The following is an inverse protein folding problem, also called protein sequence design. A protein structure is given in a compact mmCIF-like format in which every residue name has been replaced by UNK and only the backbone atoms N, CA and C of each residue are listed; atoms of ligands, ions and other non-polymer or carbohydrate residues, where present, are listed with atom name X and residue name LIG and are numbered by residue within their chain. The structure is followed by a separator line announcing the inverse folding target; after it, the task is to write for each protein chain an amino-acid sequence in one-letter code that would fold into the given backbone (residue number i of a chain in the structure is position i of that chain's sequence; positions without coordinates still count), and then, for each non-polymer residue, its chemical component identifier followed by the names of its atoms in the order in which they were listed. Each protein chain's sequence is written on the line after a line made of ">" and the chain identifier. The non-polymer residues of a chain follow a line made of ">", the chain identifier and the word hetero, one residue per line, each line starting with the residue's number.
data_IF_193474905121
#
_entry.id   IF_193474905121
#
_cell.length_a   1.000
_cell.length_b   1.000
_cell.length_c   1.000
_cell.angle_alpha   90.00
_cell.angle_beta   90.00
_cell.angle_gamma   90.00
#
_symmetry.space_group_name_H-M   'P 1'
#
loop_
_entity.id
_entity.type
_entity.pdbx_description
1 polymer ?
#
# COMPACT_ATOMS: atom_id res chain seq x y z
N UNK A 1 -4.33 -3.29 30.40
CA UNK A 1 -4.10 -3.46 28.77
C UNK A 1 -3.36 -4.41 28.02
N UNK A 2 -3.77 -5.14 27.89
CA UNK A 2 -2.82 -6.49 27.23
C UNK A 2 -2.01 -6.02 25.80
N UNK A 3 -2.25 -4.80 25.25
CA UNK A 3 -1.57 -4.78 24.13
C UNK A 3 -0.44 -5.16 23.97
N UNK A 4 0.26 -5.48 25.05
CA UNK A 4 1.79 -5.79 24.67
C UNK A 4 2.29 -6.99 24.54
N UNK A 5 1.04 -8.12 25.09
CA UNK A 5 0.90 -9.03 24.67
C UNK A 5 0.34 -9.80 23.20
N UNK A 6 0.06 -8.93 22.35
CA UNK A 6 -0.77 -8.87 21.04
C UNK A 6 0.34 -9.18 20.10
N UNK A 7 1.69 -9.09 20.38
CA UNK A 7 2.31 -9.28 19.42
C UNK A 7 3.00 -11.01 20.27
N UNK A 8 2.98 -11.79 20.69
CA UNK A 8 3.25 -12.61 21.24
C UNK A 8 1.70 -13.63 20.36
N UNK A 9 0.66 -12.74 20.51
CA UNK A 9 -0.66 -13.58 20.51
C UNK A 9 -0.51 -14.14 18.70
N UNK A 10 -0.22 -12.91 17.92
CA UNK A 10 0.07 -12.85 16.75
C UNK A 10 1.39 -13.39 15.84
N UNK A 11 2.32 -13.96 17.41
CA UNK A 11 3.49 -14.71 17.10
C UNK A 11 2.94 -15.75 16.99
N UNK A 12 2.15 -16.84 18.20
CA UNK A 12 1.93 -18.12 18.17
C UNK A 12 0.82 -18.19 17.18
N UNK A 13 0.02 -17.74 16.59
CA UNK A 13 -0.70 -17.86 15.21
C UNK A 13 0.40 -17.72 14.32
N UNK A 14 1.18 -17.57 13.79
CA UNK A 14 1.78 -17.24 12.26
C UNK A 14 2.85 -18.61 12.60
N UNK A 15 3.38 -18.59 13.84
CA UNK A 15 4.96 -19.44 13.57
C UNK A 15 4.95 -20.62 14.66
N UNK A 16 4.27 -21.13 15.22
CA UNK A 16 3.39 -22.57 15.68
C UNK A 16 2.25 -23.32 15.04
N UNK A 17 2.76 -24.80 14.93
CA UNK A 17 2.17 -25.81 14.43
C UNK A 17 0.38 -25.76 14.64
N UNK A 18 -0.29 -25.60 13.75
CA UNK A 18 -1.89 -25.49 14.12
C UNK A 18 -2.60 -24.22 15.02
N UNK A 19 -1.37 -23.39 14.85
CA UNK A 19 -2.05 -21.96 15.47
C UNK A 19 -3.36 -20.98 14.48
N UNK A 20 -3.20 -20.93 13.27
CA UNK A 20 -4.29 -20.50 12.69
C UNK A 20 -5.69 -21.32 13.10
N UNK A 21 -5.56 -22.81 12.70
CA UNK A 21 -6.54 -23.21 13.02
C UNK A 21 -7.43 -23.41 14.69
N UNK A 22 -6.48 -23.14 15.53
CA UNK A 22 -6.39 -23.05 17.27
C UNK A 22 -7.34 -21.50 17.08
N UNK A 23 -6.85 -20.59 16.07
CA UNK A 23 -7.27 -19.39 16.81
C UNK A 23 -9.13 -19.27 15.87
N UNK A 24 -9.06 -19.99 14.99
CA UNK A 24 -10.49 -20.49 14.52
C UNK A 24 -11.54 -21.13 14.93
N UNK A 25 -10.50 -21.90 15.35
CA UNK A 25 -11.83 -23.04 16.10
C UNK A 25 -11.85 -23.76 17.46
N UNK A 26 -11.09 -22.57 18.26
CA UNK A 26 -10.97 -22.32 19.63
C UNK A 26 -11.12 -21.17 20.13
N UNK A 27 -10.02 -20.46 19.60
CA UNK A 27 -9.81 -18.68 20.67
C UNK A 27 -10.70 -17.72 19.74
N UNK A 28 -11.29 -17.54 18.67
CA UNK A 28 -12.10 -16.98 18.40
C UNK A 28 -13.25 -17.21 19.19
N UNK A 29 -14.20 -18.39 18.61
CA UNK A 29 -15.30 -19.00 18.93
C UNK A 29 -15.57 -18.69 20.88
N UNK A 30 -14.30 -18.39 21.55
CA UNK A 30 -14.09 -17.82 23.05
C UNK A 30 -14.39 -16.28 23.25
N UNK A 31 -13.78 -15.76 22.50
CA UNK A 31 -13.47 -13.78 22.26
C UNK A 31 -14.55 -13.61 22.06
N UNK A 32 -15.26 -14.20 20.92
CA UNK A 32 -16.75 -13.53 20.60
C UNK A 32 -18.12 -13.86 20.98
N UNK A 33 -17.50 -14.75 22.31
CA UNK A 33 -18.84 -14.56 23.53
C UNK A 33 -19.59 -13.75 24.05
N UNK A 34 -18.39 -12.90 23.94
CA UNK A 34 -19.03 -11.54 24.97
C UNK A 34 -18.79 -10.49 24.41
N UNK A 35 -19.83 -9.48 24.06
CA UNK A 35 -19.70 -8.49 23.11
C UNK A 35 -18.89 -7.43 24.28
N UNK A 36 -18.34 -7.02 23.13
CA UNK A 36 -17.18 -6.33 23.48
C UNK A 36 -17.40 -5.09 22.56
N UNK A 37 -17.59 -3.91 23.82
CA UNK A 37 -18.37 -2.40 23.23
C UNK A 37 -16.73 -1.12 23.85
N UNK A 38 -16.30 -1.02 22.64
CA UNK A 38 -15.03 0.23 23.10
C UNK A 38 -15.30 1.31 22.15
N UNK A 39 -14.74 2.28 22.79
CA UNK A 39 -14.57 3.42 22.25
C UNK A 39 -14.22 3.79 20.88
N UNK A 40 -14.83 4.31 20.05
CA UNK A 40 -14.36 4.33 18.58
C UNK A 40 -13.23 5.24 18.23
N UNK A 41 -13.13 6.00 18.83
CA UNK A 41 -11.52 6.92 19.25
C UNK A 41 -10.09 6.02 19.51
N UNK A 42 -10.78 4.99 20.50
CA UNK A 42 -10.20 4.14 21.64
C UNK A 42 -9.24 3.31 20.24
N UNK A 43 -10.23 2.38 19.75
CA UNK A 43 -10.38 1.58 18.54
C UNK A 43 -9.64 2.13 16.80
N UNK A 44 -9.56 3.36 16.85
CA UNK A 44 -8.60 4.09 15.78
C UNK A 44 -7.50 4.70 16.22
N UNK A 45 -7.33 4.95 17.30
CA UNK A 45 -6.13 4.92 17.63
C UNK A 45 -4.93 3.81 17.90
N UNK A 46 -5.34 2.84 17.65
CA UNK A 46 -4.62 1.05 17.94
C UNK A 46 -3.57 1.19 16.95
N UNK A 47 -2.24 1.69 17.24
CA UNK A 47 -1.16 1.36 16.72
C UNK A 47 -0.50 -0.08 16.43
N UNK A 48 -0.09 -0.10 14.70
CA UNK A 48 0.43 -1.37 14.48
C UNK A 48 1.89 -1.78 14.73
N UNK A 49 2.11 -0.83 15.77
CA UNK A 49 3.68 -0.53 15.97
C UNK A 49 3.74 -2.37 17.40
N UNK A 50 2.63 -2.67 18.24
CA UNK A 50 2.17 -3.23 19.37
C UNK A 50 2.17 -5.21 18.67
N UNK A 51 1.86 -5.02 17.23
CA UNK A 51 1.88 -6.06 16.54
C UNK A 51 3.09 -6.33 15.53
N UNK A 52 4.08 -5.53 15.55
CA UNK A 52 5.14 -5.82 15.04
C UNK A 52 6.37 -6.94 15.52
N UNK A 53 6.95 -7.77 14.94
CA UNK A 53 8.11 -8.26 15.94
C UNK A 53 9.05 -7.66 16.36
N UNK A 54 9.80 -7.86 17.34
CA UNK A 54 10.85 -7.08 17.81
C UNK A 54 12.00 -6.96 17.40
N UNK A 55 11.92 -7.61 16.43
CA UNK A 55 13.13 -8.00 14.98
C UNK A 55 12.68 -8.00 13.89
N UNK A 56 12.73 -7.27 13.17
CA UNK A 56 12.69 -7.38 11.16
C UNK A 56 14.13 -8.43 11.06
N UNK A 57 14.84 -8.55 11.21
CA UNK A 57 16.13 -9.21 10.84
C UNK A 57 15.82 -10.30 10.08
N UNK A 58 14.62 -11.46 10.64
CA UNK A 58 14.23 -12.71 9.51
C UNK A 58 12.82 -12.93 9.51
N UNK A 59 11.60 -11.89 9.92
CA UNK A 59 10.58 -11.99 8.88
C UNK A 59 9.71 -10.70 9.93
N UNK A 60 8.42 -10.02 8.98
CA UNK A 60 8.06 -9.07 9.14
C UNK A 60 7.14 -8.80 9.28
N UNK A 61 5.63 -8.36 8.95
CA UNK A 61 4.48 -8.20 8.29
C UNK A 61 4.41 -7.25 7.63
N UNK A 62 3.54 -7.37 6.42
CA UNK A 62 3.40 -6.89 5.53
C UNK A 62 1.78 -6.48 4.99
N UNK A 63 1.47 -5.07 4.90
CA UNK A 63 0.08 -5.22 3.74
C UNK A 63 0.22 -5.50 2.60
N UNK A 64 -0.82 -5.74 1.92
CA UNK A 64 -1.20 -5.52 0.36
C UNK A 64 -2.36 -5.09 0.28
N UNK A 65 -3.03 -4.78 -1.11
CA UNK A 65 -4.29 -4.31 -0.68
C UNK A 65 -4.90 -4.50 -2.39
N UNK A 66 -5.55 -5.19 -2.88
CA UNK A 66 -6.61 -5.38 -4.47
C UNK A 66 -8.19 -4.60 -3.81
N UNK A 67 -8.12 -4.05 -5.13
CA UNK A 67 -9.57 -3.82 -5.27
C UNK A 67 -10.53 -4.02 -5.93
N UNK A 68 -11.50 -4.98 -6.06
CA UNK A 68 -12.39 -5.59 -6.93
C UNK A 68 -13.69 -4.79 -7.02
N UNK A 69 -14.33 -4.18 -7.92
CA UNK A 69 -15.45 -4.18 -8.28
C UNK A 69 -17.07 -5.14 -7.20
N UNK A 70 -17.86 -4.09 -6.69
CA UNK A 70 -18.82 -4.93 -6.13
C UNK A 70 -19.36 -5.81 -6.63
N UNK A 71 -20.04 -5.69 -8.31
CA UNK A 71 -20.77 -6.83 -8.54
C UNK A 71 -20.04 -7.85 -8.67
N UNK A 72 -18.88 -7.99 -8.73
CA UNK A 72 -17.40 -9.01 -9.31
C UNK A 72 -16.46 -9.90 -7.93
N UNK A 73 -17.46 -9.38 -6.65
CA UNK A 73 -16.78 -10.01 -5.60
C UNK A 73 -16.88 -11.56 -5.37
N UNK A 74 -18.33 -12.48 -6.10
CA UNK A 74 -18.48 -13.42 -6.10
C UNK A 74 -17.50 -14.43 -7.19
N UNK A 75 -16.35 -13.29 -8.25
CA UNK A 75 -15.35 -13.96 -9.07
C UNK A 75 -13.90 -14.03 -8.44
N UNK A 76 -13.82 -13.24 -7.81
CA UNK A 76 -12.20 -12.52 -7.23
C UNK A 76 -12.22 -13.24 -6.30
N UNK A 77 -13.31 -13.29 -5.03
CA UNK A 77 -12.66 -13.84 -3.84
C UNK A 77 -12.81 -15.71 -3.54
N UNK A 78 -12.90 -16.52 -4.57
CA UNK A 78 -12.48 -17.64 -4.78
C UNK A 78 -10.78 -17.44 -5.71
N UNK A 79 -10.36 -16.46 -6.87
CA UNK A 79 -9.23 -16.45 -7.19
C UNK A 79 -8.68 -16.59 -6.53
N UNK A 80 -8.86 -14.89 -5.61
CA UNK A 80 -7.57 -15.22 -3.92
C UNK A 80 -7.47 -15.85 -2.93
N UNK A 81 -8.57 -16.42 -2.79
CA UNK A 81 -8.43 -17.71 -2.23
C UNK A 81 -7.59 -18.80 -2.76
N UNK A 82 -7.83 -19.43 -3.88
CA UNK A 82 -7.00 -19.98 -4.44
C UNK A 82 -5.72 -19.77 -4.54
N UNK A 83 -5.20 -18.39 -4.88
CA UNK A 83 -3.76 -18.23 -5.18
C UNK A 83 -3.36 -18.10 -3.62
N UNK A 84 -3.67 -17.79 -2.61
CA UNK A 84 -3.32 -17.89 -1.23
C UNK A 84 -2.94 -19.19 -0.90
N UNK A 85 -4.01 -19.88 -1.29
CA UNK A 85 -3.53 -21.55 -0.75
C UNK A 85 -2.79 -21.74 -1.33
N UNK A 86 -2.18 -22.21 -2.93
CA UNK A 86 -1.40 -22.95 -3.98
C UNK A 86 -0.14 -22.04 -3.38
N UNK A 87 0.15 -21.03 -2.81
CA UNK A 87 1.19 -20.56 -2.65
C UNK A 87 1.63 -20.34 -1.08
N UNK A 88 0.68 -20.68 -0.40
CA UNK A 88 0.71 -21.19 1.14
C UNK A 88 1.11 -19.88 2.04
N UNK A 89 0.73 -19.15 1.58
CA UNK A 89 0.39 -17.41 1.91
C UNK A 89 0.49 -17.39 3.95
N UNK A 90 1.50 -17.17 4.32
CA UNK A 90 1.34 -16.72 6.21
C UNK A 90 0.20 -15.30 6.32
N UNK A 91 -0.91 -16.22 5.52
CA UNK A 91 -2.25 -14.72 5.89
C UNK A 91 -2.42 -14.20 7.29
N UNK A 92 -2.42 -13.43 7.85
CA UNK A 92 -2.74 -13.08 9.46
C UNK A 92 -4.11 -12.69 8.94
N UNK A 93 -4.36 -11.85 8.05
CA UNK A 93 -6.22 -11.27 8.20
C UNK A 93 -6.22 -10.61 7.00
N UNK A 94 -7.24 -10.92 6.27
CA UNK A 94 -8.08 -10.41 5.04
C UNK A 94 -9.07 -9.14 5.80
N UNK A 95 -9.22 -7.93 5.90
CA UNK A 95 -10.54 -7.12 5.70
C UNK A 95 -11.10 -6.72 4.67
N UNK A 96 -12.07 -6.37 4.63
CA UNK A 96 -12.68 -6.03 3.48
C UNK A 96 -13.47 -4.83 3.91
N UNK A 97 -13.42 -3.86 2.99
CA UNK A 97 -13.88 -2.39 3.49
C UNK A 97 -14.67 -1.93 1.98
N UNK A 98 -15.39 -1.17 2.18
CA UNK A 98 -16.31 -0.62 1.19
C UNK A 98 -15.92 0.86 0.66
N UNK A 99 -15.54 1.00 -1.16
CA UNK A 99 -15.05 2.49 -0.88
C UNK A 99 -15.76 2.87 -2.07
N UNK A 100 -16.53 3.65 -1.82
CA UNK A 100 -17.22 4.63 -3.14
C UNK A 100 -16.37 5.02 -4.40
N UNK A 101 -16.94 5.24 -5.71
CA UNK A 101 -16.28 5.98 -6.90
C UNK A 101 -15.38 7.18 -6.00
N UNK A 102 -13.96 7.00 -6.95
CA UNK A 102 -13.12 8.29 -7.07
C UNK A 102 -13.09 8.87 -8.29
N UNK A 103 -14.06 10.20 -8.79
CA UNK A 103 -14.00 10.50 -9.89
C UNK A 103 -12.88 11.15 -10.40
N UNK A 104 -12.30 11.85 -9.20
CA UNK A 104 -11.28 12.98 -9.00
C UNK A 104 -10.00 12.42 -9.21
N UNK A 105 -9.47 11.77 -8.65
CA UNK A 105 -7.85 11.03 -8.94
C UNK A 105 -7.48 10.65 -10.18
N UNK A 106 -5.99 11.10 -11.19
CA UNK A 106 -5.65 10.60 -12.46
C UNK A 106 -5.62 8.97 -12.19
N UNK A 107 -4.95 8.45 -10.98
CA UNK A 107 -4.45 6.96 -10.49
C UNK A 107 -5.46 6.51 -9.38
N UNK A 108 -7.26 6.94 -9.80
CA UNK A 108 -8.01 6.39 -8.75
C UNK A 108 -7.90 4.50 -8.89
N UNK A 109 -7.38 4.09 -7.81
CA UNK A 109 -8.02 2.76 -7.50
C UNK A 109 -9.39 2.23 -7.16
N UNK A 110 -10.24 3.40 -6.92
CA UNK A 110 -11.68 2.69 -7.21
C UNK A 110 -12.56 3.95 -8.25
N UNK A 111 -12.37 3.38 -9.15
CA UNK A 111 -13.36 3.88 -10.76
C UNK A 111 -14.39 3.59 -10.31
N UNK A 112 -15.48 2.93 -9.42
CA UNK A 112 -16.35 2.13 -9.55
C UNK A 112 -16.64 2.30 -7.98
N UNK A 113 -17.93 1.55 -7.34
CA UNK A 113 -18.02 1.18 -6.31
C UNK A 113 -16.81 0.03 -6.21
N UNK A 114 -16.69 -0.18 -5.23
CA UNK A 114 -15.54 -1.17 -4.60
C UNK A 114 -15.10 -2.08 -3.58
N UNK A 115 -15.06 -3.19 -3.41
CA UNK A 115 -14.44 -3.60 -1.93
C UNK A 115 -12.96 -3.63 -2.05
N UNK A 116 -11.94 -3.30 -1.36
CA UNK A 116 -11.10 -2.85 -0.74
C UNK A 116 -10.63 -4.32 0.21
N UNK A 117 -9.69 -5.46 -0.48
CA UNK A 117 -9.31 -6.15 0.27
C UNK A 117 -7.65 -6.14 0.90
N UNK A 118 -7.76 -5.86 2.39
CA UNK A 118 -6.33 -5.68 2.66
C UNK A 118 -6.26 -6.70 3.40
N UNK A 119 -5.11 -7.36 2.58
CA UNK A 119 -4.39 -8.42 2.76
C UNK A 119 -3.35 -8.00 3.82
N UNK A 120 -3.02 -8.69 5.51
CA UNK A 120 -2.27 -8.80 6.30
C UNK A 120 -1.69 -10.07 6.15
N UNK A 121 -0.23 -10.40 6.19
CA UNK A 121 0.35 -11.31 6.03
C UNK A 121 1.85 -11.22 6.42
N UNK A 122 2.27 -12.47 7.47
CA UNK A 122 4.03 -12.56 7.56
C UNK A 122 4.68 -13.16 6.03
N UNK A 123 5.86 -12.24 6.73
CA UNK A 123 7.12 -12.15 5.22
C UNK A 123 8.26 -13.11 5.86
N UNK A 124 9.05 -13.74 5.33
CA UNK A 124 10.39 -13.83 6.02
C UNK A 124 11.18 -12.62 4.96
N UNK A 125 12.57 -11.99 5.29
CA UNK A 125 13.28 -10.65 4.71
C UNK A 125 14.17 -11.34 3.94
N UNK A 126 14.79 -12.69 3.97
CA UNK A 126 14.81 -13.32 2.42
C UNK A 126 14.97 -13.37 1.29
N UNK A 127 16.28 -13.24 0.53
CA UNK A 127 15.96 -12.66 -1.07
C UNK A 127 14.67 -13.74 -1.71
N UNK A 128 14.87 -14.47 -1.59
CA UNK A 128 14.24 -16.07 -1.92
C UNK A 128 13.25 -16.26 -1.61
N UNK A 129 12.19 -15.22 -0.50
CA UNK A 129 11.44 -15.72 0.42
C UNK A 129 10.54 -14.07 -0.32
N UNK A 130 11.28 -13.00 -0.56
CA UNK A 130 10.69 -12.04 -0.91
C UNK A 130 10.31 -11.87 -2.72
N UNK A 131 11.51 -12.73 -3.50
CA UNK A 131 10.76 -13.31 -4.89
C UNK A 131 9.60 -14.26 -4.59
N UNK A 132 9.30 -14.94 -3.88
CA UNK A 132 8.37 -16.06 -4.08
C UNK A 132 7.05 -14.98 -3.54
N UNK A 133 7.02 -14.44 -2.58
CA UNK A 133 5.94 -13.25 -2.29
C UNK A 133 5.88 -11.79 -3.58
N UNK A 134 6.69 -11.25 -4.52
CA UNK A 134 6.77 -10.98 -5.83
C UNK A 134 5.86 -11.91 -7.06
N UNK A 135 6.56 -13.26 -7.07
CA UNK A 135 5.15 -14.29 -8.19
C UNK A 135 3.71 -13.83 -7.48
N UNK A 136 3.39 -14.55 -6.25
CA UNK A 136 2.02 -14.67 -5.55
C UNK A 136 1.11 -13.33 -5.91
N UNK A 137 1.88 -12.07 -5.51
CA UNK A 137 1.70 -11.07 -5.38
C UNK A 137 1.27 -10.50 -7.02
N UNK A 138 1.58 -10.75 -7.75
CA UNK A 138 1.67 -10.70 -9.19
C UNK A 138 0.39 -11.26 -9.52
N UNK A 139 0.33 -12.13 -9.29
CA UNK A 139 -1.13 -13.70 -9.73
C UNK A 139 -2.45 -12.97 -9.26
N UNK A 140 -2.09 -12.08 -7.59
CA UNK A 140 -3.31 -11.43 -7.09
C UNK A 140 -4.02 -10.31 -8.02
N UNK A 141 -2.60 -9.80 -8.48
CA UNK A 141 -2.96 -8.23 -9.35
C UNK A 141 -3.89 -8.59 -10.41
N UNK A 142 -3.07 -9.79 -10.86
CA UNK A 142 -4.03 -10.31 -12.16
C UNK A 142 -5.01 -10.83 -11.94
N UNK A 143 -5.38 -11.51 -11.02
CA UNK A 143 -6.74 -11.53 -10.71
C UNK A 143 -8.05 -10.89 -10.51
N UNK A 144 -7.15 -9.71 -9.83
CA UNK A 144 -7.85 -8.22 -9.83
C UNK A 144 -8.33 -7.18 -11.25
N UNK A 145 -7.09 -7.23 -11.78
CA UNK A 145 -7.50 -7.14 -13.12
C UNK A 145 -8.42 -7.84 -13.59
N UNK A 146 -8.37 -8.80 -13.82
CA UNK A 146 -9.39 -9.69 -15.01
C UNK A 146 -10.74 -9.51 -14.45
N UNK A 147 -10.89 -8.99 -13.45
CA UNK A 147 -12.25 -9.04 -12.68
C UNK A 147 -12.69 -6.99 -12.75
N UNK A 148 -11.83 -6.50 -13.55
CA UNK A 148 -11.82 -4.76 -13.62
C UNK A 148 -11.04 -4.18 -12.79
N UNK A 149 -10.88 -4.52 -11.86
CA UNK A 149 -10.18 -4.13 -10.01
C UNK A 149 -8.80 -3.37 -10.32
N UNK A 150 -7.86 -3.01 -9.51
CA UNK A 150 -6.95 -2.45 -8.83
C UNK A 150 -6.53 -3.02 -7.80
N UNK A 151 -4.87 -2.66 -7.81
CA UNK A 151 -4.23 -2.99 -6.65
C UNK A 151 -3.57 -1.79 -5.95
N UNK A 152 -3.39 -1.57 -4.20
CA UNK A 152 -2.73 -0.10 -4.20
C UNK A 152 -1.05 -0.19 -4.12
N UNK A 153 -0.97 1.24 -4.85
CA UNK A 153 0.20 1.58 -5.39
C UNK A 153 1.40 1.96 -4.10
N UNK A 154 0.84 2.57 -3.35
CA UNK A 154 1.94 2.63 -1.83
C UNK A 154 2.55 1.58 -1.63
N UNK A 155 2.28 0.62 -1.56
CA UNK A 155 2.75 -0.81 -0.61
C UNK A 155 3.95 -1.43 -1.56
N UNK A 156 4.32 -2.41 -1.57
CA UNK A 156 5.23 -2.83 -2.44
C UNK A 156 4.77 -3.23 -4.26
N UNK A 157 5.74 -2.25 -4.32
CA UNK A 157 5.57 -2.43 -5.79
C UNK A 157 6.30 -3.53 -7.07
N UNK A 158 5.31 -4.76 -6.82
CA UNK A 158 5.87 -5.56 -7.21
C UNK A 158 5.28 -6.33 -8.86
N UNK A 159 4.05 -5.37 -9.16
CA UNK A 159 3.61 -5.23 -10.50
C UNK A 159 4.18 -5.34 -11.67
N UNK A 160 4.25 -5.67 -12.70
CA UNK A 160 5.36 -5.35 -14.18
C UNK A 160 4.56 -4.33 -14.27
N UNK A 161 5.11 -3.51 -15.61
CA UNK A 161 4.86 -2.34 -16.62
C UNK A 161 3.38 -2.67 -17.11
N UNK A 162 3.48 -3.57 -17.36
CA UNK A 162 1.75 -3.95 -17.88
C UNK A 162 0.80 -4.28 -17.18
N UNK A 163 0.84 -4.79 -15.92
CA UNK A 163 -0.02 -4.72 -14.95
C UNK A 163 -0.59 -3.39 -14.15
N UNK A 164 0.84 -2.65 -13.98
CA UNK A 164 0.75 -1.20 -13.91
C UNK A 164 -0.54 -0.35 -14.74
N UNK A 165 -0.07 -0.48 -15.62
CA UNK A 165 -0.88 0.16 -16.50
C UNK A 165 -2.00 -0.25 -17.31
N UNK A 166 -2.20 -1.29 -16.82
CA UNK A 166 -3.83 -2.34 -17.16
C UNK A 166 -4.46 -1.86 -16.33
N UNK A 167 -3.93 -1.72 -14.78
CA UNK A 167 -4.67 -1.38 -13.56
C UNK A 167 -5.00 0.48 -13.54
N UNK A 168 -4.06 0.81 -13.83
CA UNK A 168 -4.25 2.09 -14.13
C UNK A 168 -4.40 2.99 -15.36
N UNK A 169 -5.28 2.93 -16.16
CA UNK A 169 -5.29 3.07 -17.98
C UNK A 169 -4.97 4.83 -17.78
N UNK A 170 -5.56 5.40 -16.56
CA UNK A 170 -5.14 6.85 -17.06
C UNK A 170 -3.19 7.33 -16.73
N UNK A 171 -2.46 6.12 -16.46
CA UNK A 171 -1.16 6.62 -16.00
C UNK A 171 -0.28 7.61 -16.42
N UNK A 172 -0.58 7.78 -18.23
CA UNK A 172 -0.11 8.49 -19.19
C UNK A 172 -0.59 10.12 -18.68
N UNK A 173 -1.49 10.30 -18.25
CA UNK A 173 -1.96 11.79 -18.02
C UNK A 173 -0.81 12.43 -16.69
N UNK A 174 -0.70 11.38 -16.03
CA UNK A 174 -0.16 11.78 -14.84
C UNK A 174 1.53 11.80 -15.31
N UNK A 175 1.84 11.46 -16.15
CA UNK A 175 3.24 11.12 -16.51
C UNK A 175 3.42 12.46 -17.23
N UNK A 176 2.72 12.85 -17.94
CA UNK A 176 2.39 14.01 -18.91
C UNK A 176 2.45 15.35 -18.15
N UNK A 177 1.34 15.18 -17.15
CA UNK A 177 1.61 16.53 -15.82
C UNK A 177 2.59 16.73 -15.17
N UNK A 178 3.83 15.40 -15.00
CA UNK A 178 4.74 15.23 -14.27
C UNK A 178 5.99 16.08 -14.72
N UNK A 179 6.01 15.41 -16.13
CA UNK A 179 6.65 15.89 -16.75
C UNK A 179 6.69 17.82 -17.38
N UNK A 180 5.67 18.13 -17.39
CA UNK A 180 5.39 19.75 -16.91
C UNK A 180 5.67 20.01 -16.38
N UNK A 181 5.38 19.85 -14.60
CA UNK A 181 5.44 20.83 -13.57
C UNK A 181 6.72 20.23 -12.87
N UNK A 182 7.19 19.57 -12.95
CA UNK A 182 8.82 18.64 -12.88
C UNK A 182 10.11 18.26 -14.04
N UNK A 183 10.19 19.37 -14.78
CA UNK A 183 10.81 18.99 -15.97
C UNK A 183 12.21 18.02 -16.11
N UNK A 184 12.88 18.23 -14.87
CA UNK A 184 14.11 17.97 -14.30
C UNK A 184 13.98 16.69 -13.99
N UNK A 185 12.63 16.25 -13.22
CA UNK A 185 12.29 14.99 -12.50
C UNK A 185 13.40 15.07 -11.18
N UNK A 186 13.14 16.20 -10.06
CA UNK A 186 13.27 16.28 -9.33
C UNK A 186 13.02 15.79 -8.00
N UNK A 187 11.77 15.35 -7.95
CA UNK A 187 10.78 14.83 -7.04
C UNK A 187 10.77 13.42 -7.93
N UNK A 188 11.23 12.26 -7.39
CA UNK A 188 11.37 10.55 -7.45
C UNK A 188 10.43 9.66 -6.22
N UNK A 189 10.13 8.74 -6.79
CA UNK A 189 9.80 7.69 -6.00
C UNK A 189 10.09 6.41 -6.78
N UNK A 190 9.65 5.61 -6.22
CA UNK A 190 9.90 3.89 -6.75
C UNK A 190 8.72 3.59 -7.77
N UNK A 191 7.88 4.03 -7.41
CA UNK A 191 6.80 4.14 -8.41
C UNK A 191 7.55 4.87 -9.91
N UNK A 192 7.69 5.96 -9.70
CA UNK A 192 8.52 6.77 -11.09
C UNK A 192 9.34 6.11 -11.41
N UNK A 193 10.66 5.65 -10.57
CA UNK A 193 11.81 5.16 -11.61
C UNK A 193 11.52 3.58 -11.90
N UNK A 194 10.15 2.38 -11.39
CA UNK A 194 10.29 1.29 -12.26
C UNK A 194 9.05 1.68 -13.25
N UNK A 195 8.09 2.78 -12.83
CA UNK A 195 6.88 2.56 -13.85
C UNK A 195 6.87 3.77 -15.72
N UNK A 196 7.71 5.19 -14.96
CA UNK A 196 7.80 5.67 -16.13
C UNK A 196 9.60 6.15 -16.28
N UNK A 197 10.59 6.36 -15.63
CA UNK A 197 11.71 6.73 -15.86
C UNK A 197 12.25 5.47 -16.77
N UNK A 198 11.73 4.12 -17.28
CA UNK A 198 12.54 3.27 -18.43
C UNK A 198 11.43 3.78 -19.62
N UNK A 199 10.84 4.34 -19.34
CA UNK A 199 9.81 5.04 -20.92
C UNK A 199 10.69 6.34 -21.80
N UNK A 200 11.20 7.17 -20.51
CA UNK A 200 12.06 8.32 -21.03
C UNK A 200 13.33 8.11 -22.07
N UNK A 201 13.55 8.88 -22.73
CA UNK A 201 14.64 8.98 -23.49
C UNK A 201 15.59 8.96 -22.48
N UNK A 202 16.77 8.58 -22.58
CA UNK A 202 18.09 8.17 -21.68
C UNK A 202 18.47 9.66 -21.47
N UNK A 203 18.26 9.75 -19.69
CA UNK A 203 18.15 11.14 -18.55
C UNK A 203 19.98 11.54 -20.01
N UNK A 204 19.64 13.09 -19.62
CA UNK A 204 21.15 13.63 -19.59
C UNK A 204 21.95 13.22 -18.87
N UNK A 205 23.32 12.73 -19.24
CA UNK A 205 24.21 12.15 -17.89
C UNK A 205 24.77 13.18 -16.67
N UNK A 206 24.72 12.56 -15.18
CA UNK A 206 24.67 13.47 -14.02
C UNK A 206 26.16 14.52 -14.55
N UNK A 207 25.79 15.31 -14.81
CA UNK A 207 27.73 16.33 -15.20
C UNK A 207 26.97 18.24 -15.53
N UNK A 208 25.98 17.71 -15.95
CA UNK A 208 25.04 19.16 -16.16
C UNK A 208 24.57 19.93 -15.06
N UNK A 209 25.60 20.83 -14.38
CA UNK A 209 24.23 21.50 -13.30
C UNK A 209 23.18 22.03 -14.10
N UNK A 210 22.22 22.28 -12.80
CA UNK A 210 20.67 22.47 -13.22
C UNK A 210 21.26 23.89 -13.80
N UNK A 211 19.96 24.16 -14.77
CA UNK A 211 19.92 25.55 -15.34
C UNK A 211 19.68 26.20 -14.11
N UNK A 212 20.29 27.60 -13.80
CA UNK A 212 20.75 28.65 -12.88
C UNK A 212 19.38 29.17 -12.54
N UNK A 213 18.33 28.94 -13.06
CA UNK A 213 17.07 29.79 -13.03
C UNK A 213 16.18 28.58 -12.02
N UNK A 214 16.65 28.46 -10.74
CA UNK A 214 15.46 27.97 -9.41
C UNK A 214 14.53 28.82 -9.73
N UNK A 215 14.63 29.86 -9.57
CA UNK A 215 14.35 31.00 -9.73
C UNK A 215 12.48 31.04 -10.66
N UNK A 216 12.90 30.63 -11.70
CA UNK A 216 11.86 31.00 -12.79
C UNK A 216 10.77 29.93 -12.71
N UNK A 217 11.12 28.82 -12.00
CA UNK A 217 9.85 27.77 -11.46
C UNK A 217 8.67 28.11 -10.25
N UNK A 218 9.69 28.99 -9.81
CA UNK A 218 8.79 29.43 -8.82
C UNK A 218 8.23 31.52 -9.08
N UNK A 219 8.18 31.40 -9.97
CA UNK A 219 7.60 33.00 -10.34
C UNK A 219 5.98 33.05 -10.25
N UNK A 220 5.43 31.62 -10.29
CA UNK A 220 3.67 31.67 -9.99
C UNK A 220 3.53 31.85 -8.57
N UNK A 221 3.27 33.64 -8.13
CA UNK A 221 3.37 33.86 -6.57
C UNK A 221 2.32 33.44 -6.14
N UNK A 222 0.99 32.86 -6.44
CA UNK A 222 0.10 31.86 -5.77
C UNK A 222 1.09 30.20 -5.63
N UNK A 223 1.76 30.13 -6.07
CA UNK A 223 2.39 28.83 -5.54
C UNK A 223 3.10 28.87 -4.25
N UNK A 224 3.91 29.79 -4.75
CA UNK A 224 4.78 30.25 -3.59
C UNK A 224 4.12 31.04 -2.11
N UNK A 225 3.20 31.64 -1.98
CA UNK A 225 1.97 32.04 -1.19
C UNK A 225 1.90 30.92 -0.36
N UNK A 226 0.84 29.79 -1.43
CA UNK A 226 0.48 28.39 -0.75
C UNK A 226 1.71 27.66 0.11
N UNK A 227 2.63 27.73 -0.67
CA UNK A 227 3.36 26.95 0.06
C UNK A 227 4.16 27.30 1.30
N UNK A 228 4.24 28.70 0.93
CA UNK A 228 4.78 29.37 2.49
C UNK A 228 3.84 29.51 3.83
N UNK A 229 2.70 29.65 3.17
CA UNK A 229 1.93 29.49 3.85
C UNK A 229 1.16 28.29 4.83
N UNK A 230 1.63 27.47 3.99
CA UNK A 230 1.64 25.60 4.96
C UNK A 230 2.84 25.47 5.40
N UNK A 231 4.10 25.82 5.05
CA UNK A 231 5.06 25.80 6.15
C UNK A 231 5.02 26.09 7.27
N UNK A 232 4.49 27.72 7.47
CA UNK A 232 4.19 28.32 8.12
C UNK A 232 3.06 27.46 8.98
N UNK A 233 2.27 26.83 9.05
CA UNK A 233 0.70 26.24 9.26
C UNK A 233 1.82 25.06 9.56
N UNK A 234 2.88 24.37 9.23
CA UNK A 234 3.38 22.86 10.02
C UNK A 234 4.48 23.57 10.91
N UNK A 235 4.77 24.76 10.41
CA UNK A 235 6.05 25.00 11.78
C UNK A 235 5.47 25.27 13.15
N UNK A 236 4.27 25.83 13.05
CA UNK A 236 3.27 26.21 14.32
C UNK A 236 2.93 25.03 14.62
N UNK A 237 2.31 24.09 14.47
CA UNK A 237 1.51 23.21 14.76
C UNK A 237 2.66 22.17 15.46
N UNK A 238 3.77 22.33 15.05
CA UNK A 238 5.01 21.19 15.62
C UNK A 238 6.42 22.39 15.66
N UNK A 239 6.19 23.18 16.60
CA UNK A 239 7.60 23.91 17.18
C UNK A 239 8.61 23.10 17.16
N UNK A 240 8.40 22.20 17.66
CA UNK A 240 10.07 21.24 19.18
C UNK A 240 10.40 19.85 17.86
N UNK A 241 9.82 19.90 16.45
CA UNK A 241 10.84 19.19 15.29
C UNK A 241 11.88 20.04 14.89
N UNK A 242 12.90 20.37 15.43
CA UNK A 242 14.08 20.72 14.45
C UNK A 242 14.46 19.53 13.86
N UNK A 243 14.19 18.79 12.36
CA UNK A 243 15.07 18.23 11.04
C UNK A 243 16.72 18.69 11.35
#
# INVERSE_FOLDING_TARGET
>A
DGYALHRYFVWAITETPLGKWRREYVIDPLLFRKKAVHWRNFEASYDVAELEPSTREHATYVLQEYFCPVERFDEFVPKMAEILQRHRVNAVNVSVRHAHADPGSVLAWARGETFAFVLYYKQRTRDNAKNRVAVWTRELIDAAISVGGSYYLPYQAHATPTQFHAAYPRAQELFALKARVDPHFRFRNVLWDKYYAPTLPAAPQPGEPPPSDFHAVFQDVELHDGFYRFLQTVYRLYPEDRF
#
